data_IF_230732597072
#
_entry.id   IF_230732597072
#
_cell.length_a   1.000
_cell.length_b   1.000
_cell.length_c   1.000
_cell.angle_alpha   90.00
_cell.angle_beta   90.00
_cell.angle_gamma   90.00
#
_symmetry.space_group_name_H-M   'P 1'
#
loop_
_entity.id
_entity.type
_entity.pdbx_description
1 polymer ?
#
# COMPACT_ATOMS: atom_id res chain seq x y z
N UNK A 1 13.04 5.53 -11.83
CA UNK A 1 12.14 4.39 -10.71
C UNK A 1 11.56 4.73 -9.78
N UNK A 2 10.32 4.54 -8.81
CA UNK A 2 9.85 4.98 -7.94
C UNK A 2 10.25 4.41 -6.50
N UNK A 3 11.99 2.95 -6.75
CA UNK A 3 12.75 2.41 -6.45
C UNK A 3 13.56 4.13 -5.65
N UNK A 4 14.25 4.46 -6.56
CA UNK A 4 15.51 5.56 -6.81
C UNK A 4 14.77 6.94 -5.98
N UNK A 5 13.25 7.35 -6.48
CA UNK A 5 12.60 8.18 -5.98
C UNK A 5 12.82 8.14 -3.99
N UNK A 6 12.34 7.09 -3.96
CA UNK A 6 12.03 6.64 -2.23
C UNK A 6 13.78 6.19 -1.37
N UNK A 7 14.93 6.03 -2.43
CA UNK A 7 16.13 6.17 -1.99
C UNK A 7 16.68 7.60 -1.70
N UNK A 8 16.02 8.63 -2.63
CA UNK A 8 17.03 9.89 -2.31
C UNK A 8 15.90 10.66 -1.23
N UNK A 9 14.61 10.54 -0.84
CA UNK A 9 13.98 10.79 0.13
C UNK A 9 14.25 10.67 1.93
N UNK A 10 15.08 9.51 1.62
CA UNK A 10 15.94 8.38 2.80
C UNK A 10 16.95 8.68 3.01
N UNK A 11 18.28 9.36 1.87
CA UNK A 11 19.47 9.65 2.07
C UNK A 11 19.78 10.56 3.63
N UNK A 12 19.26 11.13 4.47
CA UNK A 12 19.23 11.87 5.86
C UNK A 12 19.42 11.11 6.97
N UNK A 13 18.80 9.41 7.09
CA UNK A 13 18.68 8.70 8.06
C UNK A 13 20.20 7.77 8.34
N UNK A 14 20.65 8.08 10.02
CA UNK A 14 21.55 7.60 10.43
C UNK A 14 21.64 5.47 10.02
N UNK A 15 23.20 5.47 9.53
CA UNK A 15 23.62 4.41 9.10
C UNK A 15 22.96 3.52 9.61
N UNK A 16 22.51 2.76 11.08
CA UNK A 16 22.15 1.47 12.00
C UNK A 16 20.71 1.85 11.32
N UNK A 17 19.75 3.15 11.04
CA UNK A 17 18.16 2.15 10.61
C UNK A 17 17.89 2.25 9.34
N UNK A 18 18.64 2.37 8.08
CA UNK A 18 18.55 1.92 6.89
C UNK A 18 18.60 0.66 6.69
N UNK A 19 19.25 -0.28 6.61
CA UNK A 19 18.57 -1.35 6.26
C UNK A 19 17.14 -1.99 7.37
N UNK A 20 16.46 -1.35 8.18
CA UNK A 20 15.00 -1.85 8.50
C UNK A 20 14.66 -1.11 7.10
N UNK A 21 15.05 0.02 7.20
CA UNK A 21 14.00 1.30 6.06
C UNK A 21 14.35 0.99 4.55
N UNK A 22 15.23 0.33 4.13
CA UNK A 22 15.36 -0.29 2.86
C UNK A 22 14.49 -1.57 2.59
N UNK A 23 14.63 -2.30 3.48
CA UNK A 23 13.05 -3.48 3.50
C UNK A 23 11.70 -3.04 3.49
N UNK A 24 11.34 -1.98 4.61
CA UNK A 24 9.75 -1.31 4.24
C UNK A 24 9.68 -0.48 3.03
N UNK A 25 10.67 0.40 2.42
CA UNK A 25 10.64 0.50 0.81
C UNK A 25 10.28 -0.24 0.32
N UNK A 26 11.45 -1.44 0.18
CA UNK A 26 11.19 -2.30 -0.86
C UNK A 26 9.35 -2.97 -0.57
N UNK A 27 9.05 -3.69 0.79
CA UNK A 27 7.98 -3.71 0.32
C UNK A 27 7.07 -3.11 0.08
N UNK A 28 6.67 -1.56 0.62
CA UNK A 28 6.02 -0.66 -0.22
C UNK A 28 5.83 -0.73 -1.28
N UNK A 29 6.64 -0.33 -2.18
CA UNK A 29 7.34 -0.14 -3.53
C UNK A 29 6.44 -1.73 -4.61
N UNK A 30 6.89 -2.79 -3.83
CA UNK A 30 5.71 -4.33 -4.04
C UNK A 30 4.35 -4.50 -4.02
N UNK A 31 4.18 -3.54 -2.69
CA UNK A 31 2.43 -3.63 -2.49
C UNK A 31 2.19 -2.32 -3.72
N UNK A 32 2.41 -1.46 -3.93
CA UNK A 32 1.99 -0.09 -4.61
C UNK A 32 1.86 -1.12 -5.86
N UNK A 33 2.98 -1.32 -6.42
CA UNK A 33 2.39 -2.16 -8.36
C UNK A 33 1.82 -3.37 -7.92
N UNK A 34 1.31 -4.45 -7.16
CA UNK A 34 0.25 -5.05 -7.15
C UNK A 34 -0.94 -4.61 -6.52
N UNK A 35 -1.25 -3.42 -5.81
CA UNK A 35 -2.55 -3.02 -5.80
C UNK A 35 -2.81 -2.67 -7.08
N UNK A 36 -2.35 -2.05 -7.95
CA UNK A 36 -2.55 -1.22 -9.33
C UNK A 36 -3.27 -2.44 -10.21
N UNK A 37 -2.24 -4.00 -10.22
CA UNK A 37 -2.84 -5.12 -11.05
C UNK A 37 -4.11 -5.38 -10.22
N UNK A 38 -4.06 -5.09 -9.29
CA UNK A 38 -5.34 -6.25 -8.59
C UNK A 38 -6.27 -5.41 -8.88
N UNK A 39 -6.42 -3.56 -8.81
CA UNK A 39 -7.14 -2.25 -9.40
C UNK A 39 -7.65 -2.80 -10.32
N UNK A 40 -6.91 -2.95 -11.53
CA UNK A 40 -6.75 -3.20 -13.16
C UNK A 40 -8.27 -4.34 -13.36
N UNK A 41 -7.37 -5.56 -12.52
CA UNK A 41 -8.20 -7.42 -12.52
C UNK A 41 -10.17 -6.60 -11.78
N UNK A 42 -10.16 -5.70 -10.70
CA UNK A 42 -11.34 -5.41 -10.93
C UNK A 42 -12.00 -4.41 -11.41
N UNK A 43 -11.57 -3.50 -12.09
CA UNK A 43 -11.74 -2.34 -13.20
C UNK A 43 -12.20 -3.64 -14.46
N UNK A 44 -11.44 -4.71 -14.80
CA UNK A 44 -11.82 -5.38 -16.07
C UNK A 44 -13.13 -6.39 -15.61
N UNK A 45 -13.53 -6.96 -14.22
CA UNK A 45 -13.79 -7.75 -14.29
C UNK A 45 -15.01 -7.76 -12.96
N UNK A 46 -15.33 -6.55 -12.38
CA UNK A 46 -15.72 -6.42 -11.39
C UNK A 46 -15.39 -7.00 -9.97
N UNK A 47 -15.40 -6.33 -8.42
CA UNK A 47 -15.50 -6.89 -7.65
C UNK A 47 -16.46 -7.77 -6.88
N UNK A 48 -17.53 -8.11 -7.36
CA UNK A 48 -18.35 -9.34 -7.06
C UNK A 48 -18.81 -10.29 -8.45
N UNK A 49 -18.98 -11.27 -7.50
CA UNK A 49 -19.76 -12.23 -8.67
C UNK A 49 -20.70 -12.54 -7.84
N UNK A 50 -21.82 -13.30 -9.11
CA UNK A 50 -23.22 -13.51 -8.69
C UNK A 50 -23.39 -14.69 -9.25
N UNK A 51 -23.73 -15.68 -8.13
CA UNK A 51 -24.05 -16.89 -8.96
C UNK A 51 -25.03 -17.24 -9.82
N UNK A 52 -25.35 -18.47 -10.35
CA UNK A 52 -26.82 -18.84 -10.93
C UNK A 52 -28.46 -18.29 -10.25
N UNK A 53 -27.65 -18.71 -8.81
CA UNK A 53 -28.63 -18.45 -8.07
C UNK A 53 -29.19 -17.54 -6.92
N UNK A 54 -28.24 -16.48 -7.47
CA UNK A 54 -28.42 -14.88 -7.00
C UNK A 54 -27.89 -14.35 -5.86
N UNK A 55 -27.16 -15.13 -5.78
CA UNK A 55 -26.15 -15.48 -4.50
C UNK A 55 -24.72 -14.52 -4.84
N UNK A 56 -24.34 -13.29 -3.77
CA UNK A 56 -23.14 -12.69 -4.16
C UNK A 56 -21.77 -12.62 -3.50
N UNK A 57 -20.95 -12.98 -4.18
CA UNK A 57 -19.77 -13.13 -3.21
C UNK A 57 -18.60 -12.19 -4.14
N UNK A 58 -17.42 -11.72 -2.93
CA UNK A 58 -16.67 -10.79 -3.27
C UNK A 58 -15.57 -11.99 -4.40
N UNK A 59 -15.10 -11.13 -5.39
CA UNK A 59 -13.64 -12.08 -6.11
C UNK A 59 -12.78 -12.02 -5.44
N UNK A 60 -11.65 -12.93 -5.58
CA UNK A 60 -10.53 -13.11 -4.93
C UNK A 60 -9.51 -11.77 -5.15
N UNK A 61 -9.84 -11.24 -6.03
CA UNK A 61 -9.02 -10.11 -6.61
C UNK A 61 -9.15 -8.80 -5.66
N UNK A 62 -10.52 -8.78 -5.82
CA UNK A 62 -11.13 -7.70 -4.55
C UNK A 62 -11.14 -7.83 -3.16
N UNK A 63 -10.64 -9.15 -2.90
CA UNK A 63 -10.56 -9.78 -1.47
C UNK A 63 -9.01 -9.17 -1.22
N UNK A 64 -8.49 -9.65 -2.43
CA UNK A 64 -6.82 -9.39 -1.99
C UNK A 64 -6.47 -7.92 -1.78
N UNK A 65 -6.91 -7.25 -3.38
CA UNK A 65 -7.10 -6.01 -2.67
C UNK A 65 -7.12 -5.04 -1.41
N UNK A 66 -8.45 -5.33 -0.94
CA UNK A 66 -8.74 -4.90 0.73
C UNK A 66 -7.69 -5.51 1.84
N UNK A 67 -6.68 -6.63 1.49
CA UNK A 67 -5.77 -7.26 2.33
C UNK A 67 -4.74 -6.06 2.14
N UNK A 68 -4.59 -6.29 0.96
CA UNK A 68 -2.85 -5.61 0.57
C UNK A 68 -2.90 -3.83 1.10
N UNK A 69 -4.15 -3.31 0.65
CA UNK A 69 -4.20 -1.86 1.08
C UNK A 69 -4.26 -1.85 2.32
N UNK A 70 -4.74 -2.41 2.82
CA UNK A 70 -4.11 -2.56 4.73
C UNK A 70 -2.75 -2.27 5.42
N UNK A 71 -2.24 -3.23 4.97
CA UNK A 71 -0.89 -3.67 5.28
C UNK A 71 0.00 -2.92 4.34
N UNK A 72 -0.60 -2.01 3.59
CA UNK A 72 0.36 -0.75 2.96
C UNK A 72 0.14 0.51 3.15
N UNK A 73 -1.00 0.66 3.83
CA UNK A 73 -1.18 1.80 4.80
C UNK A 73 -0.11 1.54 6.31
N UNK A 74 -0.33 0.83 6.93
CA UNK A 74 0.76 0.09 7.99
C UNK A 74 2.20 0.44 7.61
N UNK A 75 2.10 -0.04 6.57
CA UNK A 75 3.70 0.28 6.01
C UNK A 75 3.91 1.37 5.83
N UNK A 76 3.53 2.64 5.35
CA UNK A 76 3.53 3.42 4.83
C UNK A 76 3.60 4.28 6.35
N UNK A 77 2.79 4.36 7.53
CA UNK A 77 2.44 4.93 8.60
C UNK A 77 3.84 4.88 9.25
N UNK A 78 4.47 3.51 9.07
CA UNK A 78 5.73 2.82 9.64
C UNK A 78 7.06 3.35 9.41
N UNK A 79 6.62 3.52 7.81
CA UNK A 79 7.86 4.62 7.22
C UNK A 79 7.90 5.94 7.75
N UNK A 80 6.59 6.72 7.56
CA UNK A 80 6.64 8.26 8.11
C UNK A 80 7.32 8.40 9.50
N UNK A 81 6.86 7.36 10.66
CA UNK A 81 7.51 7.28 12.30
C UNK A 81 8.43 7.44 12.01
N UNK A 82 9.41 6.74 11.55
CA UNK A 82 11.15 6.55 11.40
C UNK A 82 11.24 7.73 10.67
N UNK A 83 10.90 8.34 10.15
CA UNK A 83 11.49 9.45 9.25
C UNK A 83 11.02 11.00 10.42
N UNK A 84 10.35 10.69 11.68
CA UNK A 84 10.70 11.62 12.82
C UNK A 84 9.94 12.87 11.97
N UNK A 85 8.99 13.11 10.94
CA UNK A 85 7.61 13.67 11.13
C UNK A 85 6.87 12.98 11.77
N UNK A 86 6.56 14.41 12.27
CA UNK A 86 4.81 14.69 13.33
C UNK A 86 4.28 14.49 12.40
N UNK A 87 3.69 13.35 12.01
CA UNK A 87 2.39 13.61 11.45
C UNK A 87 1.33 13.51 12.77
N UNK A 88 0.95 15.17 12.73
CA UNK A 88 0.00 15.18 13.62
C UNK A 88 -1.05 14.37 13.47
N UNK A 89 -1.15 13.38 14.60
CA UNK A 89 -2.48 13.06 15.43
C UNK A 89 -4.12 13.69 14.89
N UNK A 90 -4.34 13.90 13.44
CA UNK A 90 -5.67 14.64 13.28
C UNK A 90 -5.66 14.32 11.40
N UNK A 91 -5.89 13.84 10.89
CA UNK A 91 -6.47 14.02 9.15
C UNK A 91 -5.54 13.61 7.97
N UNK A 92 -5.77 13.80 7.00
CA UNK A 92 -4.80 13.68 5.85
C UNK A 92 -3.76 12.16 5.29
N UNK A 93 -4.10 12.41 3.82
CA UNK A 93 -3.53 12.23 2.88
C UNK A 93 -3.83 10.05 2.58
N UNK A 94 -4.20 9.24 3.07
CA UNK A 94 -4.29 7.90 3.04
C UNK A 94 -6.00 7.69 2.83
N UNK A 95 -6.89 8.39 3.55
CA UNK A 95 -8.19 8.77 3.26
C UNK A 95 -8.44 9.24 1.84
N UNK A 96 -7.91 10.26 1.38
CA UNK A 96 -7.96 11.00 -0.16
C UNK A 96 -7.75 9.50 -0.91
N UNK A 97 -6.86 8.87 -0.47
CA UNK A 97 -6.97 7.54 -1.84
C UNK A 97 -7.71 6.11 -1.90
N UNK A 98 -8.48 6.35 -0.24
CA UNK A 98 -9.66 4.75 -0.57
C UNK A 98 -11.05 5.59 -1.35
#
# INVERSE_FOLDING_TARGET
MEIERLRSLFSSVDETKTQLLDNLIEQAAFMKVELGILQEQIRKHGAVQVSSKGAQRQKEAAKYFSKLINSYGIVNKTLNTIMGKNVIDGDDAFDEFL
#
